data_IF_362498515051
#
_entry.id   IF_362498515051
#
_cell.length_a   1.000
_cell.length_b   1.000
_cell.length_c   1.000
_cell.angle_alpha   90.00
_cell.angle_beta   90.00
_cell.angle_gamma   90.00
#
_symmetry.space_group_name_H-M   'P 1'
#
loop_
_entity.id
_entity.type
_entity.pdbx_description
1 polymer ?
#
# COMPACT_ATOMS: atom_id res chain seq x y z
N UNK A 1 -0.16 52.17 19.40
CA UNK A 1 -0.05 52.70 18.18
C UNK A 1 1.58 52.23 18.46
N UNK A 2 2.03 51.06 18.52
CA UNK A 2 3.59 50.24 18.60
C UNK A 2 3.25 48.53 18.45
N UNK A 3 2.40 48.60 17.29
CA UNK A 3 2.87 46.77 16.64
C UNK A 3 2.83 47.29 15.05
N UNK A 4 3.58 48.19 14.88
CA UNK A 4 4.34 48.08 13.55
C UNK A 4 5.07 47.56 13.20
N UNK A 5 4.94 45.69 12.52
CA UNK A 5 5.19 45.22 10.96
C UNK A 5 7.28 45.18 11.92
N UNK A 6 6.87 44.27 12.91
CA UNK A 6 8.27 42.96 12.68
C UNK A 6 7.61 41.68 11.58
N UNK A 7 7.80 42.47 10.57
CA UNK A 7 7.11 40.90 9.70
C UNK A 7 8.69 40.24 10.16
N UNK A 8 7.63 39.15 10.19
CA UNK A 8 8.32 37.71 10.57
C UNK A 8 9.00 36.47 9.46
N UNK A 9 9.67 37.44 8.61
CA UNK A 9 10.34 37.25 7.42
C UNK A 9 11.13 35.91 8.17
N UNK A 10 11.02 34.89 8.45
CA UNK A 10 10.86 33.63 8.56
C UNK A 10 12.30 33.21 7.20
N UNK A 11 13.23 33.90 6.95
CA UNK A 11 14.09 33.82 6.51
C UNK A 11 14.74 32.53 6.08
N UNK A 12 14.19 31.78 5.70
CA UNK A 12 14.58 30.04 5.60
C UNK A 12 16.11 29.70 5.32
N UNK A 13 16.31 30.72 4.45
CA UNK A 13 18.18 30.89 4.40
C UNK A 13 18.63 31.28 5.52
N UNK A 14 18.09 31.82 6.35
CA UNK A 14 19.11 32.11 7.72
C UNK A 14 18.94 30.85 8.09
N UNK A 15 17.56 30.24 8.53
CA UNK A 15 17.45 28.80 9.24
C UNK A 15 18.59 28.00 8.36
N UNK A 16 18.29 27.94 7.33
CA UNK A 16 19.71 26.71 6.37
C UNK A 16 21.14 27.16 6.94
N UNK A 17 21.46 28.41 6.81
CA UNK A 17 22.78 28.56 7.11
C UNK A 17 23.38 28.06 7.99
N UNK A 18 22.67 27.87 9.60
CA UNK A 18 22.77 27.87 10.70
C UNK A 18 22.20 26.42 11.24
N UNK A 19 22.13 25.32 10.65
CA UNK A 19 21.47 24.55 10.92
C UNK A 19 22.34 23.40 11.16
N UNK A 20 22.59 22.66 12.10
CA UNK A 20 23.66 21.56 12.10
C UNK A 20 23.32 20.22 10.88
N UNK A 21 24.20 20.06 10.51
CA UNK A 21 24.62 18.68 9.62
C UNK A 21 23.29 17.68 9.80
N UNK A 22 22.83 17.24 11.05
CA UNK A 22 21.93 16.20 11.62
C UNK A 22 20.88 17.18 11.31
N UNK A 23 20.52 18.25 11.72
CA UNK A 23 19.37 18.82 11.19
C UNK A 23 18.85 18.86 9.76
N UNK A 24 20.03 19.14 8.94
CA UNK A 24 20.00 19.14 7.63
C UNK A 24 19.88 17.85 6.96
N UNK A 25 20.34 16.88 7.35
CA UNK A 25 19.77 15.02 7.16
C UNK A 25 18.56 14.74 7.43
N UNK A 26 17.77 15.21 8.51
CA UNK A 26 16.76 14.80 9.39
C UNK A 26 15.92 15.78 7.92
N UNK A 27 16.04 16.76 7.93
CA UNK A 27 15.40 17.24 6.38
C UNK A 27 15.22 16.81 4.81
N UNK A 28 16.37 16.25 4.73
CA UNK A 28 16.39 15.62 3.84
C UNK A 28 15.75 14.40 3.71
N UNK A 29 15.35 13.49 4.85
CA UNK A 29 14.96 12.34 5.09
C UNK A 29 13.72 12.54 5.21
N UNK A 30 13.01 13.58 5.93
CA UNK A 30 11.58 14.28 5.63
C UNK A 30 11.05 14.14 4.38
N UNK A 31 11.82 15.10 3.56
CA UNK A 31 11.89 15.71 2.22
C UNK A 31 11.27 14.11 1.56
N UNK A 32 12.30 12.97 1.01
CA UNK A 32 12.24 11.80 0.69
C UNK A 32 11.28 10.98 1.00
N UNK A 33 10.52 11.11 1.79
CA UNK A 33 9.60 10.68 3.25
C UNK A 33 8.57 11.00 1.87
N UNK A 34 8.29 12.40 2.08
CA UNK A 34 7.42 13.36 1.43
C UNK A 34 6.93 13.20 0.06
N UNK A 35 8.32 12.89 -1.00
CA UNK A 35 8.26 12.80 -2.43
C UNK A 35 8.14 10.82 -2.44
N UNK A 36 8.01 9.87 -2.18
CA UNK A 36 8.25 8.85 -1.75
C UNK A 36 6.50 8.66 -1.41
N UNK A 37 5.93 9.52 -0.41
CA UNK A 37 4.44 9.15 -0.10
C UNK A 37 3.13 9.86 -1.02
N UNK A 38 3.60 10.88 -2.29
CA UNK A 38 3.27 11.34 -3.09
C UNK A 38 3.18 10.14 -4.40
N UNK A 39 4.88 9.96 -4.39
CA UNK A 39 4.93 9.20 -5.32
C UNK A 39 3.97 7.45 -5.82
N UNK A 40 4.16 6.95 -4.38
CA UNK A 40 3.50 5.75 -4.43
C UNK A 40 2.00 6.09 -4.40
N UNK A 41 1.29 7.18 -3.73
CA UNK A 41 -0.10 7.57 -3.87
C UNK A 41 -1.04 7.56 -5.30
N UNK A 42 -0.25 8.79 -6.14
CA UNK A 42 -0.40 8.92 -7.04
C UNK A 42 -0.24 7.70 -7.95
N UNK A 43 0.85 6.56 -8.07
CA UNK A 43 1.07 5.60 -8.52
C UNK A 43 -0.09 4.74 -8.82
N UNK A 44 -0.35 4.63 -7.55
CA UNK A 44 -2.10 3.70 -7.30
C UNK A 44 -3.24 4.42 -7.29
N UNK A 45 -3.57 5.42 -7.22
CA UNK A 45 -4.78 6.17 -7.65
C UNK A 45 -4.32 5.75 -9.53
N UNK A 46 -3.57 6.14 -10.19
CA UNK A 46 -3.51 5.99 -11.65
C UNK A 46 -3.75 4.39 -11.61
N UNK A 47 -2.95 3.49 -11.55
CA UNK A 47 -2.94 2.03 -11.42
C UNK A 47 -4.22 1.32 -11.40
N UNK A 48 -5.21 1.69 -10.12
CA UNK A 48 -6.25 0.94 -9.85
C UNK A 48 -6.98 0.11 -10.64
N UNK A 49 -7.70 0.80 -11.66
CA UNK A 49 -7.80 0.26 -12.75
C UNK A 49 -7.53 -0.72 -13.76
N UNK A 50 -6.26 -0.43 -14.14
CA UNK A 50 -5.56 -1.60 -14.69
C UNK A 50 -5.12 -2.39 -13.59
N UNK A 51 -5.03 -2.70 -12.64
CA UNK A 51 -4.77 -3.51 -11.72
C UNK A 51 -5.79 -4.99 -11.45
N UNK A 52 -7.25 -4.22 -11.89
CA UNK A 52 -8.30 -4.84 -11.79
C UNK A 52 -8.88 -5.52 -12.78
N UNK A 53 -8.39 -4.99 -13.77
CA UNK A 53 -8.29 -5.47 -15.67
C UNK A 53 -7.39 -7.06 -15.36
N UNK A 54 -5.92 -6.46 -15.12
CA UNK A 54 -4.59 -7.76 -15.01
C UNK A 54 -5.61 -8.75 -13.99
N UNK A 55 -5.45 -9.05 -12.99
CA UNK A 55 -5.84 -9.74 -11.79
C UNK A 55 -6.52 -10.21 -12.44
N UNK A 56 -8.04 -9.94 -12.71
CA UNK A 56 -9.24 -10.76 -13.73
C UNK A 56 -8.69 -11.69 -14.29
N UNK A 57 -8.12 -10.99 -15.50
CA UNK A 57 -7.34 -11.67 -16.77
C UNK A 57 -6.57 -12.67 -16.27
N UNK A 58 -5.70 -12.36 -15.70
CA UNK A 58 -5.04 -13.34 -14.69
C UNK A 58 -5.57 -14.85 -13.84
N UNK A 59 -6.59 -14.50 -13.46
CA UNK A 59 -7.32 -15.46 -12.85
C UNK A 59 -7.85 -16.11 -13.53
N UNK A 60 -8.95 -15.56 -14.89
CA UNK A 60 -9.24 -16.20 -16.01
C UNK A 60 -8.53 -17.56 -16.56
N UNK A 61 -7.34 -16.65 -16.69
CA UNK A 61 -6.38 -17.79 -17.50
C UNK A 61 -5.61 -19.05 -16.70
N UNK A 62 -5.77 -18.75 -15.42
CA UNK A 62 -5.22 -19.20 -14.11
C UNK A 62 -6.18 -20.40 -14.52
N UNK A 63 -7.86 -20.27 -14.25
CA UNK A 63 -8.80 -21.29 -14.30
C UNK A 63 -8.91 -22.29 -15.80
N UNK A 64 -8.33 -21.13 -16.85
CA UNK A 64 -8.48 -22.03 -17.99
C UNK A 64 -7.27 -22.99 -18.12
N UNK A 65 -6.27 -22.90 -17.80
CA UNK A 65 -4.63 -24.08 -17.39
C UNK A 65 -5.28 -25.05 -16.17
N UNK A 66 -6.03 -24.75 -15.60
CA UNK A 66 -6.38 -25.43 -14.51
C UNK A 66 -7.35 -26.45 -14.97
N UNK A 67 -8.26 -26.27 -15.78
CA UNK A 67 -9.36 -26.85 -16.39
C UNK A 67 -8.69 -28.07 -17.02
N UNK A 68 -7.75 -27.94 -18.03
CA UNK A 68 -7.05 -28.46 -18.72
C UNK A 68 -6.38 -30.40 -17.57
N UNK A 69 -5.86 -29.39 -16.78
CA UNK A 69 -5.30 -30.49 -15.45
C UNK A 69 -6.21 -31.23 -14.30
N UNK A 70 -7.50 -30.92 -14.35
CA UNK A 70 -8.33 -31.14 -13.75
C UNK A 70 -9.29 -32.10 -14.48
N UNK A 71 -9.24 -32.46 -15.82
CA UNK A 71 -10.06 -33.47 -16.67
C UNK A 71 -9.73 -34.84 -16.06
N UNK A 72 -8.66 -35.32 -15.62
CA UNK A 72 -8.83 -36.61 -15.34
C UNK A 72 -8.96 -36.83 -13.54
N UNK A 73 -9.34 -36.07 -13.20
CA UNK A 73 -9.80 -36.18 -11.80
C UNK A 73 -11.15 -36.50 -10.95
N UNK A 74 -11.49 -37.05 -10.17
CA UNK A 74 -12.69 -37.20 -10.07
C UNK A 74 -13.59 -36.04 -9.15
N UNK A 75 -14.67 -35.97 -9.24
CA UNK A 75 -15.69 -34.04 -9.12
C UNK A 75 -15.16 -33.91 -7.54
N UNK A 76 -15.10 -34.36 -6.70
CA UNK A 76 -14.70 -34.01 -5.14
C UNK A 76 -13.32 -33.54 -5.20
N UNK A 77 -12.43 -34.20 -5.81
CA UNK A 77 -10.95 -33.90 -6.10
C UNK A 77 -10.69 -32.98 -6.80
N UNK A 78 -11.62 -32.60 -8.27
CA UNK A 78 -11.74 -31.66 -8.42
C UNK A 78 -12.35 -29.94 -8.19
N UNK A 79 -13.22 -30.31 -7.42
CA UNK A 79 -13.36 -29.04 -6.35
C UNK A 79 -11.96 -28.53 -5.36
N UNK A 80 -11.83 -29.40 -5.01
CA UNK A 80 -10.76 -29.48 -3.71
C UNK A 80 -9.41 -28.26 -4.30
N UNK A 81 -9.12 -29.49 -5.35
CA UNK A 81 -7.55 -28.71 -5.87
C UNK A 81 -7.64 -27.57 -6.71
N UNK A 82 -9.13 -26.96 -7.63
CA UNK A 82 -9.41 -25.55 -7.99
C UNK A 82 -9.77 -24.66 -6.95
N UNK A 83 -9.81 -25.39 -6.05
CA UNK A 83 -10.75 -24.26 -4.69
C UNK A 83 -9.03 -24.15 -4.15
N UNK A 84 -8.25 -24.60 -3.89
CA UNK A 84 -6.80 -24.88 -3.26
C UNK A 84 -6.15 -23.78 -4.18
N UNK A 85 -6.04 -24.04 -5.59
CA UNK A 85 -5.62 -23.20 -6.52
C UNK A 85 -5.64 -21.51 -7.02
N UNK A 86 -7.10 -21.52 -6.84
CA UNK A 86 -7.42 -20.04 -6.54
C UNK A 86 -7.13 -19.63 -5.80
N UNK A 87 -7.37 -19.80 -4.05
CA UNK A 87 -6.72 -19.59 -2.70
C UNK A 87 -5.46 -18.80 -2.83
N UNK A 88 -4.61 -19.90 -3.72
CA UNK A 88 -3.29 -19.48 -3.86
C UNK A 88 -2.85 -18.23 -4.78
N UNK A 89 -3.94 -18.56 -5.62
CA UNK A 89 -3.61 -17.03 -6.71
C UNK A 89 -4.14 -15.52 -5.74
N UNK A 90 -5.22 -15.77 -5.69
CA UNK A 90 -5.78 -14.96 -4.62
C UNK A 90 -4.76 -13.92 -3.78
N UNK A 91 -3.92 -15.05 -3.04
CA UNK A 91 -3.48 -14.89 -1.90
C UNK A 91 -2.12 -13.94 -2.78
N UNK A 92 -1.42 -14.43 -4.04
CA UNK A 92 -0.43 -13.90 -4.32
C UNK A 92 -0.67 -12.41 -5.11
N UNK A 93 -1.76 -12.33 -5.59
CA UNK A 93 -2.16 -11.04 -6.31
C UNK A 93 -2.13 -9.70 -5.03
N UNK A 94 -2.77 -10.45 -4.26
CA UNK A 94 -3.08 -10.02 -3.10
C UNK A 94 -1.74 -9.10 -2.40
N UNK A 95 -0.71 -10.24 -1.93
CA UNK A 95 0.44 -9.58 -2.15
C UNK A 95 1.13 -8.82 -2.77
N UNK A 96 0.97 -9.09 -4.03
CA UNK A 96 1.71 -8.12 -5.47
C UNK A 96 0.65 -6.64 -4.90
N UNK A 97 -0.35 -6.56 -4.34
CA UNK A 97 -1.41 -5.54 -4.35
C UNK A 97 -0.71 -4.46 -3.04
N UNK A 98 -0.26 -5.48 -1.54
CA UNK A 98 -0.01 -5.16 -0.98
C UNK A 98 1.90 -4.13 -1.12
N UNK A 99 2.91 -4.84 -2.37
CA UNK A 99 3.75 -4.18 -2.10
C UNK A 99 4.11 -2.66 -2.38
N UNK A 100 4.46 -2.17 -1.64
CA UNK A 100 4.42 -0.51 -2.03
C UNK A 100 3.70 0.20 -1.01
N UNK A 101 2.59 -0.10 -1.04
CA UNK A 101 1.72 0.10 0.73
C UNK A 101 2.33 0.11 1.78
N UNK A 102 2.73 -1.06 2.20
CA UNK A 102 3.73 -1.16 3.81
C UNK A 102 4.92 -0.02 3.33
N UNK A 103 5.09 0.39 2.40
CA UNK A 103 5.86 1.25 3.10
C UNK A 103 5.72 3.17 3.20
N UNK A 104 4.23 3.16 2.80
CA UNK A 104 3.46 4.28 3.16
C UNK A 104 3.26 4.44 4.95
N UNK A 105 2.78 2.99 5.48
CA UNK A 105 2.93 2.79 6.21
C UNK A 105 3.85 2.99 7.59
N UNK A 106 5.06 2.53 7.18
CA UNK A 106 6.17 2.77 7.85
C UNK A 106 7.14 4.20 7.70
N UNK A 107 6.47 4.90 6.56
CA UNK A 107 6.38 6.68 6.85
C UNK A 107 5.64 7.31 7.58
N UNK A 108 4.21 7.01 7.45
CA UNK A 108 3.11 7.41 8.03
C UNK A 108 3.64 7.17 9.66
N UNK A 109 4.13 5.88 10.20
CA UNK A 109 4.73 5.82 11.74
C UNK A 109 5.74 6.48 11.93
N UNK A 110 6.76 6.76 11.42
CA UNK A 110 8.61 6.70 11.28
C UNK A 110 8.47 8.12 10.83
N UNK A 111 7.89 9.48 10.51
CA UNK A 111 7.84 10.19 10.02
C UNK A 111 7.73 11.82 11.32
N UNK A 112 7.01 11.61 12.57
CA UNK A 112 6.51 12.33 13.43
C UNK A 112 7.70 12.09 14.12
N UNK A 113 8.52 10.97 14.41
CA UNK A 113 9.18 10.46 15.40
C UNK A 113 10.83 11.42 14.81
N UNK A 114 10.88 11.41 13.43
CA UNK A 114 12.23 11.69 12.50
C UNK A 114 11.62 13.58 13.10
N UNK A 115 10.78 14.18 13.00
CA UNK A 115 10.19 15.65 13.38
C UNK A 115 10.62 15.69 15.03
N UNK A 116 10.28 14.70 16.03
CA UNK A 116 10.27 14.58 17.49
C UNK A 116 12.04 14.59 17.79
N UNK A 117 12.77 13.73 17.00
CA UNK A 117 14.22 13.88 17.18
C UNK A 117 14.80 15.07 16.41
N UNK A 118 14.55 15.81 15.49
CA UNK A 118 14.86 16.92 15.30
C UNK A 118 14.37 18.06 15.85
N UNK A 119 13.83 18.08 16.60
CA UNK A 119 13.44 19.13 18.06
C UNK A 119 14.44 18.95 19.30
N UNK A 120 14.34 17.54 19.69
CA UNK A 120 15.19 17.51 20.91
C UNK A 120 16.61 17.32 20.51
N UNK A 121 16.99 17.22 19.38
CA UNK A 121 18.36 17.66 18.98
C UNK A 121 18.23 19.09 18.51
N UNK A 122 17.46 20.03 18.41
CA UNK A 122 18.16 21.51 18.04
C UNK A 122 17.65 21.79 19.33
N UNK A 123 16.90 21.79 20.31
CA UNK A 123 16.60 21.77 21.41
C UNK A 123 18.25 22.22 22.82
N UNK A 124 18.56 20.43 22.29
CA UNK A 124 19.86 20.19 22.81
C UNK A 124 20.88 21.34 22.53
N UNK A 125 21.03 21.46 21.25
CA UNK A 125 21.99 22.51 20.40
C UNK A 125 21.98 23.64 21.26
N UNK A 126 20.67 24.29 21.20
CA UNK A 126 20.27 25.74 22.09
C UNK A 126 21.09 25.67 23.41
N UNK A 127 20.44 24.58 24.32
CA UNK A 127 20.96 24.80 25.52
C UNK A 127 22.37 24.28 25.87
N UNK A 128 23.10 23.44 24.89
CA UNK A 128 24.57 24.04 25.08
C UNK A 128 25.68 25.26 24.41
N UNK A 129 24.92 26.05 23.45
CA UNK A 129 25.42 27.05 22.91
C UNK A 129 25.55 28.11 24.20
N UNK A 130 24.14 28.33 24.84
CA UNK A 130 23.77 28.94 26.08
C UNK A 130 24.43 29.00 27.35
N UNK A 131 25.01 27.69 27.79
CA UNK A 131 25.52 27.17 28.78
C UNK A 131 27.18 27.77 28.46
N UNK A 132 27.82 27.35 27.57
CA UNK A 132 28.83 28.14 26.63
C UNK A 132 29.10 29.32 26.56
N UNK A 133 27.87 30.45 26.45
CA UNK A 133 28.09 31.64 26.17
C UNK A 133 27.84 32.28 27.82
N UNK A 134 27.23 31.68 28.67
CA UNK A 134 27.43 32.28 30.05
C UNK A 134 26.22 33.49 30.29
N UNK A 135 25.45 33.54 29.05
CA UNK A 135 24.78 34.59 28.78
C UNK A 135 23.05 33.86 29.17
N UNK A 136 22.01 33.67 30.16
CA UNK A 136 21.20 32.77 30.06
C UNK A 136 20.03 34.13 29.63
N UNK A 137 20.22 34.78 28.44
CA UNK A 137 19.20 35.87 28.05
C UNK A 137 18.03 34.77 27.48
N UNK A 138 16.44 34.82 27.54
CA UNK A 138 15.48 34.14 26.85
C UNK A 138 15.17 34.52 25.97
N UNK A 139 16.18 35.43 24.97
CA UNK A 139 15.59 36.17 23.94
C UNK A 139 16.63 34.77 22.95
N UNK A 140 18.13 34.52 23.69
CA UNK A 140 19.21 33.73 23.16
C UNK A 140 18.32 32.05 22.53
N UNK A 141 17.65 31.98 23.93
CA UNK A 141 16.71 30.23 23.32
C UNK A 141 15.47 30.02 22.38
N UNK A 142 14.42 31.40 22.66
CA UNK A 142 13.47 31.22 22.10
C UNK A 142 13.67 31.29 20.52
N UNK A 143 14.79 31.66 19.86
CA UNK A 143 14.68 31.63 18.49
C UNK A 143 15.55 30.37 17.99
N UNK A 144 16.61 29.37 18.95
CA UNK A 144 16.33 28.67 18.10
C UNK A 144 15.54 27.57 18.60
N UNK A 145 14.79 27.22 19.47
CA UNK A 145 14.04 26.82 20.23
C UNK A 145 12.58 26.67 19.14
N UNK A 146 12.01 27.97 19.10
CA UNK A 146 11.09 28.17 17.88
C UNK A 146 11.45 27.25 16.20
N UNK A 147 12.63 28.01 15.71
CA UNK A 147 12.88 26.52 14.88
C UNK A 147 13.20 25.20 15.01
N UNK A 148 13.70 24.80 16.45
CA UNK A 148 13.63 23.22 16.32
C UNK A 148 12.05 23.15 16.37
N UNK A 149 10.91 23.42 16.81
CA UNK A 149 9.72 22.95 16.66
C UNK A 149 8.75 22.82 15.07
N UNK A 150 9.58 24.07 14.71
CA UNK A 150 9.67 23.72 12.72
C UNK A 150 9.46 21.86 12.54
N UNK A 151 10.78 21.54 12.98
CA UNK A 151 11.04 20.12 12.31
C UNK A 151 10.05 19.38 13.39
N UNK A 152 9.36 19.60 14.08
CA UNK A 152 7.82 18.17 14.16
C UNK A 152 6.98 19.01 13.44
N UNK A 153 6.69 19.77 13.25
CA UNK A 153 5.65 20.79 12.32
C UNK A 153 5.61 19.84 10.68
N UNK A 154 7.40 19.44 10.56
CA UNK A 154 7.19 19.36 8.90
C UNK A 154 7.24 17.47 9.03
N UNK A 155 7.60 16.81 10.20
CA UNK A 155 7.45 15.35 10.33
C UNK A 155 5.75 15.50 10.33
N UNK A 156 4.98 15.81 11.19
CA UNK A 156 3.63 16.02 11.01
C UNK A 156 3.04 16.12 9.63
N UNK A 157 3.41 17.32 9.05
CA UNK A 157 2.77 17.61 7.76
C UNK A 157 3.12 16.38 6.49
N UNK A 158 4.34 15.54 6.17
CA UNK A 158 4.84 14.48 6.01
C UNK A 158 3.53 13.26 6.14
N UNK A 159 3.36 12.97 7.98
CA UNK A 159 3.05 11.67 8.11
C UNK A 159 1.38 11.89 8.01
N UNK A 160 0.68 12.97 8.12
CA UNK A 160 -1.13 12.69 7.90
C UNK A 160 -1.04 12.71 6.36
N UNK A 161 -0.22 12.94 5.18
CA UNK A 161 -0.73 12.78 3.81
C UNK A 161 -0.33 11.25 3.76
N UNK A 162 0.56 10.46 4.36
CA UNK A 162 1.01 9.36 4.24
C UNK A 162 0.13 8.05 5.32
N UNK A 163 -0.74 8.58 6.18
CA UNK A 163 -1.74 7.91 6.83
C UNK A 163 -2.63 7.62 5.75
N UNK A 164 -3.20 8.80 5.20
CA UNK A 164 -4.83 8.95 4.55
C UNK A 164 -4.24 8.26 3.58
N UNK A 165 -3.15 8.26 2.43
CA UNK A 165 -2.86 7.24 1.37
C UNK A 165 -2.86 5.87 1.51
N UNK A 166 -2.24 5.74 2.74
CA UNK A 166 -1.85 4.28 3.50
C UNK A 166 -3.29 3.45 3.60
N UNK A 167 -4.39 3.96 4.28
CA UNK A 167 -5.88 4.00 4.54
C UNK A 167 -6.50 4.14 3.16
N UNK A 168 -6.13 4.98 2.49
CA UNK A 168 -6.96 4.50 1.12
C UNK A 168 -6.66 3.39 0.52
N UNK A 169 -5.50 3.36 0.17
CA UNK A 169 -4.96 2.43 -0.61
C UNK A 169 -4.92 0.82 0.01
N UNK A 170 -5.00 0.66 1.30
CA UNK A 170 -5.87 -0.87 2.06
C UNK A 170 -6.94 -0.31 1.62
N UNK A 171 -7.87 -0.02 1.62
CA UNK A 171 -9.01 -0.23 1.42
C UNK A 171 -9.75 -0.46 -0.18
N UNK A 172 -8.65 -0.05 -1.03
CA UNK A 172 -8.74 -0.38 -2.52
C UNK A 172 -8.44 -1.89 -2.66
N UNK A 173 -7.64 -2.15 -1.61
CA UNK A 173 -6.50 -3.48 -1.71
C UNK A 173 -7.87 -4.67 -0.90
N UNK A 174 -8.44 -4.08 -0.34
CA UNK A 174 -9.39 -4.96 0.33
C UNK A 174 -10.40 -5.09 -0.48
N UNK A 175 -11.32 -4.10 -1.03
CA UNK A 175 -11.80 -4.39 -2.06
C UNK A 175 -11.82 -4.96 -3.14
N UNK A 176 -10.47 -5.08 -3.59
CA UNK A 176 -9.71 -5.65 -4.92
C UNK A 176 -9.73 -7.18 -4.37
N UNK A 177 -9.78 -7.69 -2.87
CA UNK A 177 -9.61 -8.87 -2.91
C UNK A 177 -10.74 -9.71 -2.97
N UNK A 178 -11.90 -8.86 -2.17
CA UNK A 178 -13.19 -9.84 -2.33
C UNK A 178 -13.51 -9.76 -3.46
N UNK A 179 -13.55 -9.02 -4.62
CA UNK A 179 -13.85 -8.73 -5.92
C UNK A 179 -13.47 -10.07 -6.27
N UNK A 180 -12.31 -10.23 -6.68
CA UNK A 180 -11.29 -11.37 -6.94
C UNK A 180 -12.23 -12.85 -6.44
N UNK A 181 -12.19 -12.88 -4.99
CA UNK A 181 -12.61 -14.44 -4.48
C UNK A 181 -14.54 -14.19 -5.09
N UNK A 182 -15.39 -13.33 -5.06
CA UNK A 182 -16.69 -13.29 -5.89
C UNK A 182 -16.34 -14.04 -7.51
N UNK A 183 -15.31 -13.05 -8.23
CA UNK A 183 -15.12 -13.76 -9.56
C UNK A 183 -14.56 -15.09 -9.78
N UNK A 184 -13.78 -15.26 -9.22
CA UNK A 184 -12.96 -16.80 -8.71
C UNK A 184 -13.93 -17.78 -8.09
N UNK A 185 -15.02 -17.41 -7.48
CA UNK A 185 -15.84 -18.73 -6.83
C UNK A 185 -17.16 -19.19 -8.03
N UNK A 186 -17.59 -17.34 -8.97
CA UNK A 186 -18.20 -17.74 -10.13
C UNK A 186 -17.50 -18.40 -11.24
N UNK A 187 -16.30 -18.26 -11.70
CA UNK A 187 -15.60 -18.69 -12.45
C UNK A 187 -15.52 -20.78 -12.11
N UNK A 188 -15.58 -20.77 -10.58
CA UNK A 188 -15.76 -22.40 -10.62
C UNK A 188 -17.06 -23.13 -10.51
N UNK A 189 -18.08 -22.08 -10.24
CA UNK A 189 -19.39 -22.90 -10.08
C UNK A 189 -19.61 -23.03 -11.90
N UNK A 190 -19.20 -21.97 -13.28
CA UNK A 190 -19.34 -22.35 -14.17
C UNK A 190 -19.04 -23.49 -14.74
N UNK A 191 -17.54 -23.39 -14.65
CA UNK A 191 -16.88 -24.75 -14.32
C UNK A 191 -16.74 -26.52 -14.58
N UNK A 192 -17.80 -25.91 -12.99
CA UNK A 192 -18.07 -27.23 -12.52
C UNK A 192 -19.71 -27.77 -13.13
N UNK A 193 -20.71 -27.02 -13.64
CA UNK A 193 -21.61 -26.74 -14.46
C UNK A 193 -21.66 -27.49 -15.87
N UNK A 194 -20.38 -26.84 -16.56
CA UNK A 194 -20.36 -27.20 -17.69
C UNK A 194 -19.95 -28.66 -17.92
N UNK A 195 -18.74 -28.95 -16.88
CA UNK A 195 -18.63 -30.61 -16.99
C UNK A 195 -19.61 -32.02 -16.38
N UNK A 196 -20.38 -30.88 -16.10
CA UNK A 196 -21.28 -32.33 -15.51
C UNK A 196 -22.27 -32.02 -17.07
N UNK A 197 -22.88 -31.24 -17.28
CA UNK A 197 -23.82 -31.28 -18.14
C UNK A 197 -23.06 -32.46 -19.66
N UNK A 198 -21.71 -31.68 -19.65
CA UNK A 198 -21.11 -32.69 -21.01
C UNK A 198 -20.89 -34.16 -20.81
N UNK A 199 -20.69 -34.31 -19.02
CA UNK A 199 -20.35 -35.83 -18.84
C UNK A 199 -21.94 -36.33 -18.91
N UNK A 200 -23.04 -36.37 -18.94
CA UNK A 200 -24.54 -36.42 -18.37
C UNK A 200 -24.67 -36.53 -20.30
N UNK A 201 -24.13 -35.65 -20.81
CA UNK A 201 -24.56 -35.85 -22.65
C UNK A 201 -23.83 -37.25 -23.04
N UNK A 202 -22.77 -37.33 -22.99
CA UNK A 202 -21.84 -38.35 -23.35
C UNK A 202 -22.47 -39.89 -22.47
N UNK A 203 -22.98 -39.60 -21.50
CA UNK A 203 -23.32 -40.91 -20.98
C UNK A 203 -24.86 -41.20 -21.76
N UNK A 204 -25.59 -40.54 -21.39
CA UNK A 204 -27.12 -40.14 -22.44
C UNK A 204 -26.74 -41.60 -24.32
N UNK A 205 -25.66 -40.18 -24.97
CA UNK A 205 -25.51 -40.64 -26.42
C UNK A 205 -24.37 -42.23 -26.16
N UNK A 206 -23.69 -42.62 -25.28
CA UNK A 206 -23.51 -44.12 -25.20
C UNK A 206 -24.16 -45.28 -24.46
N UNK A 207 -25.14 -44.93 -24.06
CA UNK A 207 -26.48 -45.47 -23.80
C UNK A 207 -27.75 -45.75 -24.84
N UNK A 208 -27.78 -45.09 -25.62
CA UNK A 208 -28.52 -44.63 -27.15
C UNK A 208 -27.94 -45.55 -28.09
N UNK A 209 -26.77 -45.62 -28.10
CA UNK A 209 -25.92 -46.74 -28.87
C UNK A 209 -25.79 -48.04 -28.54
N UNK A 210 -26.09 -48.53 -27.57
CA UNK A 210 -25.81 -49.67 -26.88
C UNK A 210 -27.28 -50.17 -27.01
N UNK A 211 -27.80 -49.46 -27.19
CA UNK A 211 -29.48 -50.05 -27.14
C UNK A 211 -29.95 -50.13 -28.85
N UNK A 212 -29.43 -49.80 -29.87
CA UNK A 212 -29.49 -49.73 -30.88
C UNK A 212 -28.19 -50.92 -31.38
N UNK A 213 -27.33 -50.89 -31.31
CA UNK A 213 -26.37 -52.31 -31.48
C UNK A 213 -26.84 -53.37 -30.59
N UNK A 214 -28.14 -53.76 -30.00
CA UNK A 214 -27.92 -54.69 -30.04
C UNK A 214 -29.38 -55.49 -30.31
N UNK A 215 -29.81 -55.06 -31.59
CA UNK A 215 -30.78 -55.42 -32.24
C UNK A 215 -30.24 -56.19 -34.12
N UNK A 216 -28.94 -56.65 -33.85
CA UNK A 216 -28.86 -57.35 -35.35
C UNK A 216 -28.56 -58.69 -34.89
#
# INVERSE_FOLDING_TARGET
KIFKNQEMNMNFSVYWQHADAISKTLYFILLAMSITTWTIFVLRLMGTRQLKQIAQTQLTQAVAKLKAKLAPLSFDQRKAVAEQALLRQISTEKASAEKGVSVLGTIASLAPFVGLFGTVWGIFHALVAVGKSGQAGLAQVATPVGEALIMTGLGLAVAIPAVLAYNICMRFNRSLAIELQDHAHGLLIDTMLQQDSSAQKVEVVSTEKGLVGGQA
#
